data_IF_026381021557
#
_entry.id   IF_026381021557
#
_cell.length_a   1.000
_cell.length_b   1.000
_cell.length_c   1.000
_cell.angle_alpha   90.00
_cell.angle_beta   90.00
_cell.angle_gamma   90.00
#
_symmetry.space_group_name_H-M   'P 1'
#
loop_
_entity.id
_entity.type
_entity.pdbx_description
1 polymer ?
#
# COMPACT_ATOMS: atom_id res chain seq x y z
N UNK A 1 17.08 5.98 -24.99
CA UNK A 1 16.92 5.21 -24.03
C UNK A 1 15.86 4.36 -24.37
N UNK A 2 16.85 2.57 -23.90
CA UNK A 2 16.33 1.63 -24.00
C UNK A 2 15.37 0.40 -22.78
N UNK A 3 14.70 0.19 -23.36
CA UNK A 3 14.09 -0.78 -21.78
C UNK A 3 15.07 -1.72 -21.28
N UNK A 4 15.76 -1.46 -19.79
CA UNK A 4 16.49 -2.27 -19.19
C UNK A 4 16.15 -3.91 -19.45
N UNK A 5 14.44 -4.29 -19.29
CA UNK A 5 14.39 -5.62 -18.94
C UNK A 5 14.35 -6.58 -20.20
N UNK A 6 13.59 -5.54 -21.11
CA UNK A 6 14.35 -6.22 -23.12
C UNK A 6 16.13 -6.31 -22.81
N UNK A 7 16.75 -5.44 -22.77
CA UNK A 7 17.91 -5.82 -23.36
C UNK A 7 18.64 -6.20 -22.30
N UNK A 8 18.17 -6.83 -21.00
CA UNK A 8 19.01 -7.99 -19.96
C UNK A 8 18.41 -9.05 -20.21
N UNK A 9 16.51 -9.68 -20.60
CA UNK A 9 16.69 -10.50 -20.46
C UNK A 9 16.36 -10.94 -22.29
N UNK A 10 16.20 -10.02 -22.59
CA UNK A 10 15.90 -11.12 -24.19
C UNK A 10 17.10 -10.43 -24.74
N UNK A 11 18.17 -9.48 -24.53
CA UNK A 11 19.07 -9.00 -25.43
C UNK A 11 18.70 -8.02 -26.98
N UNK A 12 17.65 -7.94 -26.68
CA UNK A 12 16.66 -7.00 -27.46
C UNK A 12 16.69 -5.47 -27.34
N UNK A 13 16.79 -4.45 -27.96
CA UNK A 13 16.68 -3.25 -27.79
C UNK A 13 15.50 -2.85 -28.02
N UNK A 14 14.63 -2.38 -26.82
CA UNK A 14 13.46 -1.63 -27.31
C UNK A 14 13.21 -0.38 -26.52
N UNK A 15 12.88 0.26 -27.04
CA UNK A 15 12.34 1.91 -26.94
C UNK A 15 11.83 1.69 -25.79
N UNK A 16 11.97 2.51 -24.60
CA UNK A 16 11.57 2.81 -23.33
C UNK A 16 10.46 4.02 -23.78
N UNK A 17 9.71 3.86 -23.11
CA UNK A 17 8.06 5.07 -23.21
C UNK A 17 8.33 5.60 -21.73
N UNK A 18 8.59 5.36 -20.33
CA UNK A 18 9.11 5.89 -19.57
C UNK A 18 9.93 5.57 -18.74
N UNK A 19 10.46 6.25 -17.14
CA UNK A 19 11.09 5.70 -16.35
C UNK A 19 10.67 5.40 -15.09
N UNK A 20 11.22 4.24 -14.24
CA UNK A 20 10.55 3.53 -13.27
C UNK A 20 11.21 4.62 -12.17
N UNK A 21 9.70 5.05 -11.26
CA UNK A 21 9.57 5.93 -10.42
C UNK A 21 10.79 5.23 -8.84
N UNK A 22 10.84 3.83 -8.87
CA UNK A 22 11.28 3.16 -7.32
C UNK A 22 12.93 3.13 -8.07
N UNK A 23 13.79 2.80 -8.94
CA UNK A 23 14.98 2.49 -9.07
C UNK A 23 15.74 3.62 -10.72
N UNK A 24 14.64 4.47 -11.27
CA UNK A 24 15.11 4.97 -12.21
C UNK A 24 15.55 4.43 -13.68
N UNK A 25 15.25 2.95 -13.76
CA UNK A 25 15.47 2.34 -15.15
C UNK A 25 14.43 2.76 -15.68
N UNK A 26 15.00 2.98 -17.44
CA UNK A 26 14.20 3.24 -18.38
C UNK A 26 13.12 1.63 -18.87
N UNK A 27 11.78 1.89 -18.80
CA UNK A 27 10.77 0.87 -19.40
C UNK A 27 10.07 1.02 -20.31
N UNK A 28 9.77 -0.26 -21.61
CA UNK A 28 8.68 -0.32 -22.27
C UNK A 28 7.25 -0.52 -21.95
N UNK A 29 6.50 -0.22 -22.73
CA UNK A 29 4.93 -0.33 -22.04
C UNK A 29 4.71 -1.75 -21.58
N UNK A 30 5.16 -3.13 -22.54
CA UNK A 30 5.13 -4.24 -21.56
C UNK A 30 5.59 -4.89 -20.28
N UNK A 31 7.12 -3.69 -20.16
CA UNK A 31 7.38 -3.81 -18.66
C UNK A 31 7.36 -2.69 -18.01
N UNK A 32 6.27 -2.10 -18.45
CA UNK A 32 5.86 -0.94 -17.14
C UNK A 32 4.76 -1.92 -16.64
N UNK A 33 4.67 -1.75 -15.12
CA UNK A 33 3.79 -2.04 -14.43
C UNK A 33 2.84 -0.25 -13.56
N UNK A 34 1.67 -0.31 -13.39
CA UNK A 34 1.05 0.77 -13.36
C UNK A 34 0.86 0.61 -12.33
N UNK A 35 0.99 1.10 -10.70
CA UNK A 35 0.45 1.55 -9.61
C UNK A 35 -0.52 2.49 -9.24
N UNK A 36 -1.58 2.37 -8.66
CA UNK A 36 -2.85 3.52 -8.23
C UNK A 36 -2.41 3.93 -6.80
N UNK A 37 -1.63 5.35 -6.50
CA UNK A 37 -1.92 5.28 -5.23
C UNK A 37 -2.09 6.15 -4.82
N UNK A 38 -3.75 5.67 -2.90
CA UNK A 38 -4.41 6.65 -2.76
C UNK A 38 -3.28 8.25 -2.40
N UNK A 39 -3.50 8.97 -2.41
CA UNK A 39 -3.34 10.50 -2.20
C UNK A 39 -3.95 10.94 -1.01
N UNK A 40 -3.33 10.79 0.15
CA UNK A 40 -4.25 11.76 0.98
C UNK A 40 -3.25 12.80 1.55
N UNK A 41 -3.76 14.16 1.31
CA UNK A 41 -3.26 15.22 1.91
C UNK A 41 -3.17 15.27 3.12
N UNK A 42 -1.79 15.62 3.62
CA UNK A 42 -1.82 15.96 5.25
C UNK A 42 -2.66 16.95 5.74
N UNK A 43 -3.05 16.34 6.72
CA UNK A 43 -4.35 16.96 7.87
C UNK A 43 -5.67 16.92 7.64
N UNK A 44 -6.32 16.22 6.33
CA UNK A 44 -7.00 16.03 5.97
C UNK A 44 -7.62 14.42 6.11
N UNK A 45 -8.63 13.91 7.16
CA UNK A 45 -9.54 12.58 7.11
C UNK A 45 -10.63 13.00 6.04
N UNK A 46 -10.25 12.81 4.94
CA UNK A 46 -11.07 12.71 3.90
C UNK A 46 -11.11 11.53 2.93
N UNK A 47 -11.88 11.56 1.84
CA UNK A 47 -11.64 10.53 0.80
C UNK A 47 -10.26 10.97 -0.10
N UNK A 48 -9.76 9.68 -0.23
CA UNK A 48 -8.54 9.36 -0.90
C UNK A 48 -9.01 10.51 -2.36
N UNK A 49 -8.36 11.21 -2.71
CA UNK A 49 -8.67 12.62 -3.84
C UNK A 49 -7.31 11.57 -4.99
N UNK A 50 -8.17 11.43 -6.42
CA UNK A 50 -7.71 11.01 -7.43
C UNK A 50 -6.31 10.12 -6.99
N UNK A 51 -6.21 8.88 -7.46
CA UNK A 51 -5.19 7.95 -7.44
C UNK A 51 -4.33 8.27 -8.50
N UNK A 52 -2.99 9.23 -7.82
CA UNK A 52 -1.80 9.40 -8.74
C UNK A 52 -1.09 8.06 -9.57
N UNK A 53 -1.13 7.89 -10.62
CA UNK A 53 -0.61 6.54 -11.29
C UNK A 53 1.13 6.65 -11.14
N UNK A 54 1.73 5.73 -10.51
CA UNK A 54 2.68 5.24 -10.98
C UNK A 54 3.36 4.22 -11.29
N UNK A 55 4.16 4.54 -12.69
CA UNK A 55 5.18 4.14 -13.01
C UNK A 55 6.13 3.06 -12.92
N UNK A 56 6.03 1.64 -12.45
CA UNK A 56 7.42 0.95 -12.50
C UNK A 56 7.62 -0.38 -13.36
N UNK A 57 9.24 -0.14 -13.05
CA UNK A 57 9.86 -1.50 -13.58
C UNK A 57 8.82 -2.94 -12.62
N UNK A 58 9.01 -3.72 -13.38
CA UNK A 58 8.65 -5.19 -12.67
C UNK A 58 8.81 -5.46 -11.98
N UNK A 59 10.32 -5.20 -10.99
CA UNK A 59 10.74 -5.66 -10.05
C UNK A 59 10.29 -4.67 -8.43
N UNK A 60 10.52 -3.32 -9.34
CA UNK A 60 9.64 -1.94 -8.43
C UNK A 60 8.43 -2.61 -8.00
N UNK A 61 7.26 -3.14 -9.00
CA UNK A 61 6.22 -3.08 -9.03
C UNK A 61 5.74 -4.10 -8.41
N UNK A 62 6.28 -5.98 -8.44
CA UNK A 62 5.93 -6.81 -7.43
C UNK A 62 6.36 -6.64 -6.19
N UNK A 63 7.93 -5.66 -5.60
CA UNK A 63 7.99 -5.16 -4.55
C UNK A 63 6.88 -4.72 -3.83
N UNK A 64 6.88 -3.66 -4.53
CA UNK A 64 5.37 -2.27 -3.54
C UNK A 64 4.63 -3.63 -3.76
N UNK A 65 3.48 -4.28 -4.65
CA UNK A 65 2.43 -4.99 -4.43
C UNK A 65 2.33 -6.09 -3.36
N UNK A 66 3.88 -6.19 -2.69
CA UNK A 66 4.40 -7.51 -1.50
C UNK A 66 4.15 -6.84 -0.29
N UNK A 67 4.34 -5.03 -0.36
CA UNK A 67 4.03 -4.28 0.80
C UNK A 67 2.83 -3.72 1.16
N UNK A 68 1.98 -3.75 -0.11
CA UNK A 68 0.87 -2.86 0.57
C UNK A 68 -0.32 -4.29 0.71
N UNK A 69 0.06 -5.75 0.42
CA UNK A 69 -0.27 -7.26 0.79
C UNK A 69 -0.26 -7.32 2.26
N UNK A 70 1.25 -7.34 2.57
CA UNK A 70 1.57 -7.34 3.86
C UNK A 70 0.92 -6.15 4.79
N UNK A 71 0.58 -5.02 4.58
CA UNK A 71 -0.21 -3.74 5.21
C UNK A 71 -1.45 -4.02 5.04
N UNK A 72 -2.14 -4.76 4.45
CA UNK A 72 -3.10 -5.07 4.56
C UNK A 72 -3.75 -5.99 5.14
N UNK A 73 -2.64 -7.35 5.73
CA UNK A 73 -2.72 -8.58 6.50
C UNK A 73 -2.41 -7.87 7.88
N UNK A 74 -1.70 -7.09 8.24
CA UNK A 74 -1.40 -6.15 9.55
C UNK A 74 -2.96 -5.56 9.59
N UNK A 75 -3.25 -4.69 8.93
CA UNK A 75 -4.26 -3.95 9.18
C UNK A 75 -5.78 -4.62 9.92
N UNK A 76 -5.86 -5.70 10.22
CA UNK A 76 -7.18 -6.20 10.37
C UNK A 76 -6.72 -7.05 11.96
N UNK A 77 -5.89 -6.09 12.92
CA UNK A 77 -6.11 -6.24 13.85
C UNK A 77 -6.82 -4.97 15.22
N UNK A 78 -7.34 -3.97 14.04
CA UNK A 78 -7.95 -2.90 15.33
C UNK A 78 -9.15 -3.95 15.78
N UNK A 79 -9.58 -3.84 16.56
CA UNK A 79 -10.75 -4.85 17.67
C UNK A 79 -11.44 -3.51 17.25
N UNK A 80 -12.99 -4.23 17.16
CA UNK A 80 -14.11 -3.08 17.17
C UNK A 80 -14.07 -3.19 19.21
N UNK A 81 -14.58 -2.72 19.79
CA UNK A 81 -15.18 -2.05 21.39
C UNK A 81 -14.80 -2.37 22.06
N UNK A 82 -14.02 -1.92 23.17
CA UNK A 82 -14.44 -1.57 24.68
C UNK A 82 -15.80 -1.20 24.48
N UNK A 83 -16.76 -2.23 24.53
CA UNK A 83 -17.97 -2.06 25.03
C UNK A 83 -18.44 -3.24 26.34
N UNK A 84 -17.93 -2.79 27.68
CA UNK A 84 -18.44 -3.84 28.35
C UNK A 84 -18.77 -2.71 29.19
N UNK A 85 -20.27 -2.14 28.59
CA UNK A 85 -21.51 -2.21 29.92
C UNK A 85 -22.23 -2.66 29.84
N UNK A 86 -22.60 -2.86 31.29
CA UNK A 86 -23.83 -3.94 32.24
C UNK A 86 -23.90 -5.56 32.27
N UNK A 87 -23.16 -6.04 33.38
CA UNK A 87 -23.87 -7.14 33.41
C UNK A 87 -23.08 -6.94 35.64
N UNK A 88 -24.56 -6.95 36.26
CA UNK A 88 -25.18 -7.31 37.62
C UNK A 88 -24.06 -5.84 38.79
N UNK A 89 -25.76 -5.53 39.17
CA UNK A 89 -26.10 -5.46 40.75
C UNK A 89 -26.22 -6.95 41.12
N UNK A 90 -25.57 -6.85 42.82
CA UNK A 90 -26.36 -6.30 43.95
C UNK A 90 -24.70 -6.81 44.72
N UNK A 91 -25.25 -6.16 46.05
CA UNK A 91 -23.91 -6.82 47.01
C UNK A 91 -23.64 -5.67 47.69
N UNK A 92 -24.84 -5.39 48.88
CA UNK A 92 -24.88 -4.33 49.83
C UNK A 92 -23.76 -5.58 51.00
N UNK A 93 -22.84 -4.34 51.42
CA UNK A 93 -22.21 -4.58 52.93
C UNK A 93 -21.74 -3.33 53.25
N UNK A 94 -22.38 -2.61 54.69
CA UNK A 94 -21.75 -1.18 55.24
C UNK A 94 -20.30 -1.98 55.89
N UNK A 95 -19.24 -0.81 55.67
CA UNK A 95 -18.45 -0.46 57.02
C UNK A 95 -19.20 0.51 58.11
N UNK A 96 -18.74 -0.08 59.28
CA UNK A 96 -17.85 -0.21 59.75
C UNK A 96 -17.55 -0.53 61.17
N UNK A 97 -16.55 -0.98 61.75
CA UNK A 97 -15.77 -0.65 63.45
C UNK A 97 -14.69 -2.29 63.51
#
# INVERSE_FOLDING_TARGET
MNCLDCATRCQQARPAVAVCQGCGAAICLEHTWVNHRACHPPGMAGPARAASRVLRCEFCGTRTNNQTAAAAAVGSRVAPGADLGCLRGTGSSPDPS
#
